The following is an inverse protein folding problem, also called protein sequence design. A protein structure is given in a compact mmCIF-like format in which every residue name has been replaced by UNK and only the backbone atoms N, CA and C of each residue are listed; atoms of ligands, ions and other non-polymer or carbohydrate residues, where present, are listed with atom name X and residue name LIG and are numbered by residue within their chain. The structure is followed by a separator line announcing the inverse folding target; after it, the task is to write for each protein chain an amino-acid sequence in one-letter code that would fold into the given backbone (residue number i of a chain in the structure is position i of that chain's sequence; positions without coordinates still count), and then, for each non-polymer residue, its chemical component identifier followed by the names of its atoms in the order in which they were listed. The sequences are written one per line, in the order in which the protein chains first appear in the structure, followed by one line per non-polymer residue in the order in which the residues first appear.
data_IF_627497132399
#
_entry.id   IF_627497132399
#
_cell.length_a   1.000
_cell.length_b   1.000
_cell.length_c   1.000
_cell.angle_alpha   90.00
_cell.angle_beta   90.00
_cell.angle_gamma   90.00
#
_symmetry.space_group_name_H-M   'P 1'
#
loop_
_entity.id
_entity.type
_entity.pdbx_description
1 polymer ?
#
# COMPACT_ATOMS: atom_id res chain seq x y z
N UNK A 1 19.57 -29.92 -9.65
CA UNK A 1 19.01 -28.78 -8.71
C UNK A 1 18.53 -29.34 -8.52
N UNK A 2 17.50 -28.79 -6.90
CA UNK A 2 16.05 -29.50 -6.40
C UNK A 2 15.37 -28.65 -6.62
N UNK A 3 14.05 -28.64 -7.65
CA UNK A 3 13.10 -27.72 -7.28
C UNK A 3 12.73 -26.99 -6.00
N UNK A 4 12.08 -26.13 -5.40
CA UNK A 4 11.51 -26.21 -4.35
C UNK A 4 10.19 -26.44 -4.14
N UNK A 5 9.38 -26.51 -2.95
CA UNK A 5 7.85 -26.50 -3.13
C UNK A 5 7.17 -25.46 -3.85
N UNK A 6 7.23 -24.96 -4.24
CA UNK A 6 6.60 -23.86 -5.05
C UNK A 6 7.02 -24.17 -6.50
N UNK A 7 7.59 -24.07 -6.71
CA UNK A 7 8.71 -24.47 -8.17
C UNK A 7 8.13 -25.78 -8.51
N UNK A 8 7.98 -26.67 -7.83
CA UNK A 8 7.00 -27.85 -8.62
C UNK A 8 5.47 -27.61 -8.46
N UNK A 9 5.28 -26.89 -7.71
CA UNK A 9 3.34 -26.72 -7.62
C UNK A 9 3.01 -26.09 -8.92
N UNK A 10 4.52 -24.88 -9.75
CA UNK A 10 3.94 -24.56 -11.08
C UNK A 10 3.76 -25.30 -11.80
N UNK A 11 5.27 -26.16 -12.25
CA UNK A 11 5.28 -27.33 -13.04
C UNK A 11 4.47 -28.44 -12.97
N UNK A 12 3.19 -28.53 -11.92
CA UNK A 12 2.86 -29.53 -11.82
C UNK A 12 0.88 -29.33 -12.61
N UNK A 13 1.09 -28.28 -12.56
CA UNK A 13 0.04 -27.62 -13.07
C UNK A 13 0.11 -26.39 -14.21
N UNK A 14 1.25 -26.76 -14.85
CA UNK A 14 1.69 -26.04 -16.25
C UNK A 14 0.55 -25.84 -17.24
N UNK A 15 0.38 -27.26 -17.58
CA UNK A 15 -0.66 -27.44 -18.46
C UNK A 15 -2.10 -26.73 -18.36
N UNK A 16 -2.17 -26.20 -16.91
CA UNK A 16 -3.74 -25.64 -16.64
C UNK A 16 -3.70 -23.64 -17.30
N UNK A 17 -2.18 -23.59 -17.26
CA UNK A 17 -2.00 -21.79 -17.56
C UNK A 17 -2.61 -21.74 -19.03
N UNK A 18 -3.06 -20.45 -19.33
CA UNK A 18 -3.58 -19.99 -20.66
C UNK A 18 -1.87 -19.04 -20.73
N UNK A 19 -1.68 -18.62 -21.78
CA UNK A 19 -1.10 -17.56 -22.40
C UNK A 19 -1.97 -16.41 -22.08
N UNK A 20 -1.55 -15.53 -21.59
CA UNK A 20 -2.04 -13.99 -21.68
C UNK A 20 -2.02 -13.40 -22.74
N UNK A 21 -4.10 -12.84 -23.81
CA UNK A 21 -3.39 -12.64 -25.15
C UNK A 21 -2.09 -11.25 -25.09
N UNK A 22 -1.80 -10.80 -26.11
CA UNK A 22 -0.97 -9.79 -26.61
C UNK A 22 -1.47 -8.43 -25.64
N UNK A 23 -2.65 -8.38 -26.24
CA UNK A 23 -3.75 -7.22 -25.74
C UNK A 23 -3.81 -7.35 -24.08
N UNK A 24 -4.14 -8.11 -23.37
CA UNK A 24 -4.02 -8.50 -22.15
C UNK A 24 -2.44 -8.17 -21.14
N UNK A 25 -1.50 -8.79 -21.73
CA UNK A 25 -0.31 -8.77 -21.99
C UNK A 25 0.34 -7.17 -21.33
N UNK A 26 0.24 -6.42 -23.21
CA UNK A 26 0.25 -5.37 -23.27
C UNK A 26 -0.34 -4.13 -21.76
N UNK A 27 -1.63 -4.47 -21.77
CA UNK A 27 -2.24 -3.59 -20.55
C UNK A 27 -1.87 -4.01 -19.19
N UNK A 28 -1.44 -4.77 -19.05
CA UNK A 28 -0.73 -5.29 -17.40
C UNK A 28 0.31 -4.87 -17.31
N UNK A 29 1.50 -4.86 -18.42
CA UNK A 29 2.36 -4.33 -18.52
C UNK A 29 2.80 -2.31 -18.11
N UNK A 30 1.49 -2.11 -18.71
CA UNK A 30 1.33 -0.42 -18.94
C UNK A 30 0.70 -0.10 -17.58
N UNK A 31 -0.19 -1.04 -16.82
CA UNK A 31 -0.43 -0.51 -15.45
C UNK A 31 0.82 -0.48 -14.53
N UNK A 32 1.36 -1.90 -14.54
CA UNK A 32 2.74 -1.86 -13.83
C UNK A 32 3.96 -0.50 -14.14
N UNK A 33 4.04 -0.41 -16.17
CA UNK A 33 5.12 0.63 -15.93
C UNK A 33 4.15 2.29 -15.21
N UNK A 34 3.05 2.45 -15.19
CA UNK A 34 2.08 3.58 -14.85
C UNK A 34 2.84 3.57 -13.15
N UNK A 35 2.45 2.34 -12.59
CA UNK A 35 2.35 2.54 -11.10
C UNK A 35 4.05 2.58 -10.63
N UNK A 36 5.03 1.86 -11.55
CA UNK A 36 6.40 2.63 -11.55
C UNK A 36 7.24 3.80 -11.76
N UNK A 37 6.17 4.87 -12.10
CA UNK A 37 6.34 6.44 -12.15
C UNK A 37 6.50 6.95 -11.19
N UNK A 38 7.50 7.00 -10.27
CA UNK A 38 7.52 8.14 -9.22
C UNK A 38 8.01 9.36 -9.36
N UNK A 39 7.67 10.20 -9.04
CA UNK A 39 8.39 11.63 -8.99
C UNK A 39 8.73 12.30 -7.59
N UNK A 40 10.10 13.11 -7.01
CA UNK A 40 10.13 12.83 -5.86
C UNK A 40 9.64 14.61 -5.82
N UNK A 41 9.25 15.13 -4.78
CA UNK A 41 8.64 15.71 -4.21
C UNK A 41 9.12 16.41 -3.25
N UNK A 42 9.58 18.07 -2.77
CA UNK A 42 10.35 18.71 -1.78
C UNK A 42 9.41 19.07 -1.01
N UNK A 43 9.35 19.15 -0.05
CA UNK A 43 8.37 18.91 1.30
C UNK A 43 9.13 19.93 2.73
N UNK A 44 8.54 21.12 2.92
CA UNK A 44 9.14 21.81 4.11
C UNK A 44 8.23 21.29 5.16
N UNK A 45 8.94 20.90 6.14
CA UNK A 45 8.05 20.50 7.86
C UNK A 45 8.71 21.10 8.96
N UNK A 46 8.20 21.53 9.72
CA UNK A 46 8.56 22.41 11.15
C UNK A 46 9.50 20.92 11.59
N UNK A 47 10.26 21.09 12.81
CA UNK A 47 10.89 19.92 13.17
C UNK A 47 10.05 19.09 14.53
N UNK A 48 9.27 19.72 14.58
CA UNK A 48 8.29 18.85 16.25
C UNK A 48 7.39 17.70 15.24
N UNK A 49 7.16 18.26 14.25
CA UNK A 49 6.20 17.26 12.74
C UNK A 49 7.08 16.34 12.53
N UNK A 50 7.90 16.56 12.31
CA UNK A 50 9.18 15.70 11.40
C UNK A 50 9.46 14.36 12.45
N UNK A 51 9.84 15.20 13.92
CA UNK A 51 10.57 14.05 14.80
C UNK A 51 8.81 13.02 15.14
N UNK A 52 7.93 13.56 15.14
CA UNK A 52 6.96 12.95 15.19
C UNK A 52 6.36 12.05 14.19
N UNK A 53 6.53 12.67 12.99
CA UNK A 53 6.22 11.18 11.53
C UNK A 53 7.47 10.23 12.32
N UNK A 54 8.96 10.46 12.17
CA UNK A 54 9.81 9.50 12.75
C UNK A 54 9.48 8.51 13.62
N UNK A 55 8.82 8.93 14.97
CA UNK A 55 8.24 8.09 15.91
C UNK A 55 7.30 7.16 15.41
N UNK A 56 6.14 7.77 14.86
CA UNK A 56 5.38 6.93 14.35
C UNK A 56 5.51 6.07 13.44
N UNK A 57 6.86 6.14 12.25
CA UNK A 57 6.84 5.54 11.58
C UNK A 57 7.74 4.15 12.49
N UNK A 58 8.93 4.50 12.97
CA UNK A 58 9.46 3.53 13.89
C UNK A 58 8.44 2.55 14.64
N UNK A 59 7.34 3.04 15.39
CA UNK A 59 6.34 1.84 15.51
C UNK A 59 5.31 1.24 14.64
N UNK A 60 5.71 1.60 13.97
CA UNK A 60 4.88 0.76 12.26
C UNK A 60 5.85 -0.14 11.57
N UNK A 61 7.65 0.02 11.85
CA UNK A 61 8.38 -0.60 11.74
C UNK A 61 8.81 -0.52 10.19
N UNK A 62 8.57 0.86 9.46
CA UNK A 62 8.34 1.36 8.29
C UNK A 62 9.14 2.54 8.30
N UNK A 63 9.97 3.24 7.40
CA UNK A 63 10.64 4.41 6.95
C UNK A 63 10.01 5.39 6.79
N UNK A 64 10.50 6.74 7.67
CA UNK A 64 9.31 8.22 7.43
C UNK A 64 9.16 7.94 5.92
N UNK A 65 9.87 8.18 5.63
CA UNK A 65 9.12 8.93 4.14
C UNK A 65 8.29 7.79 3.54
N UNK A 66 7.74 6.57 3.69
CA UNK A 66 7.40 5.69 3.47
C UNK A 66 6.15 5.70 3.59
N UNK A 67 5.68 6.34 5.37
CA UNK A 67 4.47 6.41 5.85
C UNK A 67 4.21 8.17 5.85
N UNK A 68 4.87 9.14 5.32
CA UNK A 68 4.50 10.07 4.29
C UNK A 68 3.46 9.48 2.82
N UNK A 69 4.25 9.24 2.12
CA UNK A 69 4.02 8.47 1.44
C UNK A 69 2.67 7.73 0.88
N UNK A 70 2.44 6.95 2.32
CA UNK A 70 1.24 5.97 2.46
C UNK A 70 0.05 7.01 3.12
N UNK A 71 0.55 8.41 3.79
CA UNK A 71 -0.41 8.89 4.33
C UNK A 71 -1.32 9.44 2.99
N UNK A 72 -0.12 9.97 2.01
CA UNK A 72 -0.54 10.94 1.39
C UNK A 72 -1.58 10.49 -0.32
N UNK A 73 -0.90 9.16 0.13
CA UNK A 73 -1.75 7.94 -1.26
C UNK A 73 -3.01 7.92 -0.69
N UNK A 74 -3.31 7.69 0.93
CA UNK A 74 -4.54 7.31 1.30
C UNK A 74 -5.71 8.56 1.27
N UNK A 75 -4.98 9.84 1.68
CA UNK A 75 -5.48 10.88 1.12
C UNK A 75 -5.99 11.43 0.01
N UNK A 76 -5.54 10.94 -1.10
CA UNK A 76 -5.69 11.40 -2.24
C UNK A 76 -6.97 10.47 -3.05
N UNK A 77 -6.58 9.18 -2.17
CA UNK A 77 -7.73 8.01 -2.53
C UNK A 77 -8.91 7.91 -1.84
N UNK A 78 -9.35 8.67 -0.87
CA UNK A 78 -10.49 9.20 0.01
C UNK A 78 -10.13 7.86 0.99
N UNK A 79 -9.16 7.17 1.25
CA UNK A 79 -9.02 5.89 2.05
C UNK A 79 -8.36 6.51 3.80
N UNK A 80 -7.95 7.65 3.77
CA UNK A 80 -7.66 8.06 5.44
C UNK A 80 -8.55 8.28 6.46
N UNK A 81 -8.43 7.39 6.92
CA UNK A 81 -9.75 7.04 8.01
C UNK A 81 -9.26 8.10 9.02
N UNK A 82 -9.71 9.19 9.78
CA UNK A 82 -9.61 8.87 11.36
C UNK A 82 -10.23 8.13 12.55
N UNK A 83 -9.32 7.34 12.77
CA UNK A 83 -9.77 6.47 14.13
C UNK A 83 -10.25 7.05 15.34
N UNK A 84 -10.11 8.02 15.63
CA UNK A 84 -10.90 8.74 16.18
C UNK A 84 -12.03 9.04 16.36
N UNK A 85 -12.18 9.33 14.81
CA UNK A 85 -14.10 9.98 14.12
C UNK A 85 -14.64 8.73 14.61
N UNK A 86 -14.13 7.37 14.55
CA UNK A 86 -14.64 6.19 14.27
C UNK A 86 -15.13 5.88 15.49
N UNK A 87 -14.17 6.14 16.33
CA UNK A 87 -14.28 5.76 17.95
C UNK A 87 -15.42 6.75 18.52
N UNK A 88 -15.24 8.04 18.41
CA UNK A 88 -16.28 8.66 19.17
C UNK A 88 -17.88 8.56 18.42
N UNK A 89 -17.74 7.93 17.20
CA UNK A 89 -19.37 7.45 16.66
C UNK A 89 -19.77 6.33 17.45
N UNK A 90 -18.66 5.39 17.29
CA UNK A 90 -19.37 4.00 18.36
C UNK A 90 -19.59 4.30 18.93
N UNK A 91 -19.12 5.01 20.48
CA UNK A 91 -19.29 5.43 21.44
C UNK A 91 -20.56 6.78 21.45
N UNK A 92 -21.13 6.67 20.60
CA UNK A 92 -22.32 8.05 20.66
C UNK A 92 -23.40 6.92 20.19
N UNK A 93 -23.41 5.88 19.28
CA UNK A 93 -24.05 4.78 18.76
C UNK A 93 -24.64 3.91 20.59
N UNK A 94 -23.07 3.55 21.32
CA UNK A 94 -23.38 2.77 22.21
C UNK A 94 -24.47 3.30 23.68
N UNK A 95 -24.82 4.60 23.27
CA UNK A 95 -25.16 5.50 24.49
C UNK A 95 -26.80 5.77 24.31
N UNK A 96 -27.08 5.41 23.16
CA UNK A 96 -28.29 5.92 22.29
C UNK A 96 -29.37 5.04 22.05
N UNK A 97 -28.98 3.65 22.53
CA UNK A 97 -30.02 2.45 22.35
C UNK A 97 -29.66 1.59 24.44
#
# INVERSE_FOLDING_TARGET
MKLDRYEQEIENNISEYQSASDKKRKEIKNIINKAKQKKSVSLRLNRQDLDMLKQKAEKEGIPYQTLIASVLHKYVTDQLVDEKSILKSVQLLKHNG
#
